data_IF_683836641542
#
_entry.id   IF_683836641542
#
_cell.length_a   1.000
_cell.length_b   1.000
_cell.length_c   1.000
_cell.angle_alpha   90.00
_cell.angle_beta   90.00
_cell.angle_gamma   90.00
#
_symmetry.space_group_name_H-M   'P 1'
#
loop_
_entity.id
_entity.type
_entity.pdbx_description
1 polymer ?
#
# COMPACT_ATOMS: atom_id res chain seq x y z
N UNK A 1 24.86 21.71 -5.53
CA UNK A 1 23.49 21.30 -6.35
C UNK A 1 22.69 21.40 -5.13
N UNK A 2 21.08 21.24 -5.26
CA UNK A 2 20.06 21.15 -4.44
C UNK A 2 19.94 19.94 -4.86
N UNK A 3 19.78 19.07 -3.78
CA UNK A 3 19.05 17.97 -4.30
C UNK A 3 17.48 17.54 -3.95
N UNK A 4 16.59 17.85 -4.97
CA UNK A 4 15.14 18.16 -4.82
C UNK A 4 14.58 16.90 -4.89
N UNK A 5 15.51 15.57 -5.02
CA UNK A 5 15.01 14.83 -4.57
C UNK A 5 13.95 14.25 -3.35
N UNK A 6 14.62 14.52 -2.23
CA UNK A 6 14.56 14.56 -1.06
C UNK A 6 13.84 16.32 -0.12
N UNK A 7 12.81 15.73 0.34
CA UNK A 7 12.03 16.94 0.95
C UNK A 7 12.70 16.95 2.39
N UNK A 8 13.33 18.79 2.30
CA UNK A 8 14.56 19.16 3.46
C UNK A 8 13.34 19.51 4.60
N UNK A 9 12.84 18.68 5.97
CA UNK A 9 12.71 19.13 7.09
C UNK A 9 13.55 19.68 7.55
N UNK A 10 12.95 21.30 7.81
CA UNK A 10 14.18 22.36 9.09
C UNK A 10 13.37 22.80 10.30
N UNK A 11 12.45 22.97 9.59
CA UNK A 11 11.28 24.11 10.64
C UNK A 11 10.25 23.13 10.77
N UNK A 12 9.15 23.59 12.21
CA UNK A 12 8.23 23.01 12.24
C UNK A 12 6.95 22.66 11.38
N UNK A 13 6.98 23.89 10.36
CA UNK A 13 5.75 23.74 9.38
C UNK A 13 5.95 22.42 8.51
N UNK A 14 7.31 22.64 8.08
CA UNK A 14 8.03 21.60 7.39
C UNK A 14 7.71 19.62 7.64
N UNK A 15 7.60 19.74 8.88
CA UNK A 15 6.76 18.70 9.90
C UNK A 15 5.48 18.51 9.23
N UNK A 16 5.04 19.66 9.47
CA UNK A 16 3.03 19.71 9.28
C UNK A 16 2.57 19.49 7.67
N UNK A 17 3.33 19.97 6.81
CA UNK A 17 3.76 19.92 5.31
C UNK A 17 3.56 18.19 5.11
N UNK A 18 4.29 17.83 5.70
CA UNK A 18 5.40 16.28 5.41
C UNK A 18 4.11 15.56 5.93
N UNK A 19 3.20 15.62 7.17
CA UNK A 19 2.19 14.79 7.68
C UNK A 19 0.74 15.23 6.82
N UNK A 20 0.98 16.60 6.23
CA UNK A 20 -0.65 16.81 5.65
C UNK A 20 -0.67 16.01 4.51
N UNK A 21 0.09 16.15 3.43
CA UNK A 21 1.23 15.15 2.19
C UNK A 21 0.58 13.39 2.54
N UNK A 22 1.16 13.15 3.85
CA UNK A 22 0.51 11.80 3.84
C UNK A 22 -0.96 11.54 4.29
N UNK A 23 -1.97 12.47 5.01
CA UNK A 23 -2.96 12.26 5.31
C UNK A 23 -3.55 12.55 4.35
N UNK A 24 -3.84 13.58 3.20
CA UNK A 24 -4.30 13.98 1.53
C UNK A 24 -4.18 12.46 1.20
N UNK A 25 -2.97 11.71 0.84
CA UNK A 25 -2.72 10.71 -0.06
C UNK A 25 -3.09 9.15 0.76
N UNK A 26 -3.32 9.21 1.94
CA UNK A 26 -4.15 8.31 2.86
C UNK A 26 -5.35 8.23 2.21
N UNK A 27 -6.17 9.14 2.75
CA UNK A 27 -7.24 9.72 2.50
C UNK A 27 -8.27 9.25 0.80
N UNK A 28 -7.31 9.69 -0.76
CA UNK A 28 -7.82 9.14 -1.37
C UNK A 28 -7.55 7.76 -1.87
N UNK A 29 -6.87 7.03 -1.02
CA UNK A 29 -6.21 5.57 -1.06
C UNK A 29 -7.56 4.84 -0.34
N UNK A 30 -7.97 5.46 1.08
CA UNK A 30 -8.72 4.61 1.50
C UNK A 30 -9.97 4.87 1.11
N UNK A 31 -10.28 5.68 0.61
CA UNK A 31 -11.60 5.87 -0.09
C UNK A 31 -12.01 5.05 -1.47
N UNK A 32 -11.08 5.11 -2.02
CA UNK A 32 -10.88 3.92 -3.34
C UNK A 32 -11.07 2.25 -2.38
N UNK A 33 -9.86 2.27 -2.02
CA UNK A 33 -9.80 0.72 -1.33
C UNK A 33 -11.05 0.54 -0.23
N UNK A 34 -11.82 1.29 -0.19
CA UNK A 34 -13.44 1.24 0.83
C UNK A 34 -14.45 0.98 -0.26
N UNK A 35 -14.07 1.79 -1.28
CA UNK A 35 -15.17 1.31 -2.66
C UNK A 35 -14.92 0.33 -2.56
N UNK A 36 -13.98 -0.32 -3.57
CA UNK A 36 -13.20 -1.90 -3.79
C UNK A 36 -14.18 -2.82 -2.75
N UNK A 37 -13.53 -2.63 -1.53
CA UNK A 37 -14.06 -3.36 -0.50
C UNK A 37 -15.62 -3.90 -0.65
N UNK A 38 -16.95 -2.69 -1.02
CA UNK A 38 -17.90 -2.97 -0.81
C UNK A 38 -18.41 -3.13 -2.13
N UNK A 39 -17.72 -3.32 -3.01
CA UNK A 39 -17.90 -3.95 -4.69
C UNK A 39 -17.86 -5.21 -4.49
N UNK A 40 -16.72 -5.67 -3.77
CA UNK A 40 -16.54 -7.29 -3.61
C UNK A 40 -17.31 -8.01 -2.33
N UNK A 41 -17.96 -7.19 -1.29
CA UNK A 41 -18.85 -7.13 -0.58
C UNK A 41 -20.33 -7.77 -1.33
N UNK A 42 -20.65 -7.19 -1.57
CA UNK A 42 -21.87 -6.87 -3.03
C UNK A 42 -21.79 -8.23 -3.55
N UNK A 43 -20.67 -8.23 -4.10
CA UNK A 43 -20.55 -9.56 -5.15
C UNK A 43 -20.45 -10.94 -4.55
N UNK A 44 -19.66 -10.89 -3.72
CA UNK A 44 -19.67 -12.39 -2.26
C UNK A 44 -21.18 -12.56 -2.32
N UNK A 45 -21.92 -11.82 -1.76
CA UNK A 45 -23.03 -11.75 -1.28
C UNK A 45 -24.11 -12.32 -2.44
N UNK A 46 -23.75 -11.38 -3.74
CA UNK A 46 -24.76 -11.97 -4.33
C UNK A 46 -25.00 -13.54 -5.38
N UNK A 47 -23.50 -13.76 -5.45
CA UNK A 47 -23.27 -14.85 -5.65
C UNK A 47 -23.28 -16.15 -4.94
N UNK A 48 -23.52 -15.80 -3.70
CA UNK A 48 -23.64 -16.78 -2.70
C UNK A 48 -22.20 -17.46 -2.33
N UNK A 49 -21.28 -16.62 -2.20
CA UNK A 49 -20.05 -17.30 -1.60
C UNK A 49 -20.05 -17.10 -0.31
N UNK A 50 -20.63 -16.98 0.60
CA UNK A 50 -20.75 -16.94 1.78
C UNK A 50 -20.93 -18.52 2.48
N UNK A 51 -22.03 -18.79 1.43
CA UNK A 51 -22.49 -19.87 1.53
C UNK A 51 -22.39 -21.41 1.10
N UNK A 52 -21.25 -21.45 -0.33
CA UNK A 52 -20.75 -21.74 -0.87
C UNK A 52 -19.60 -21.35 -1.47
N UNK A 53 -18.37 -21.40 -0.40
CA UNK A 53 -16.81 -20.69 -0.55
C UNK A 53 -16.53 -21.60 -1.98
N UNK A 54 -16.48 -22.69 -2.49
CA UNK A 54 -15.66 -23.48 -3.77
C UNK A 54 -16.77 -23.30 -5.00
N UNK A 55 -17.50 -22.38 -4.71
CA UNK A 55 -18.17 -22.42 -6.15
C UNK A 55 -17.11 -21.44 -7.14
N UNK A 56 -17.03 -21.86 -8.48
CA UNK A 56 -16.47 -21.85 -9.48
C UNK A 56 -16.95 -19.99 -10.03
N UNK A 57 -15.54 -19.32 -10.23
CA UNK A 57 -15.99 -18.02 -10.63
C UNK A 57 -15.14 -17.25 -12.05
N UNK A 58 -15.39 -16.62 -13.02
CA UNK A 58 -14.88 -16.16 -13.68
C UNK A 58 -13.27 -15.47 -13.23
N UNK A 59 -12.48 -16.05 -14.17
CA UNK A 59 -10.99 -15.51 -13.51
C UNK A 59 -10.85 -14.46 -13.56
N UNK A 60 -10.95 -13.53 -14.71
CA UNK A 60 -11.10 -12.10 -14.72
C UNK A 60 -11.84 -11.16 -13.54
N UNK A 61 -12.70 -11.91 -12.62
CA UNK A 61 -13.90 -11.08 -11.84
C UNK A 61 -12.74 -11.07 -10.61
N UNK A 62 -11.59 -12.23 -9.98
CA UNK A 62 -10.87 -12.45 -9.23
C UNK A 62 -9.56 -11.73 -9.54
N UNK A 63 -9.11 -11.73 -10.61
CA UNK A 63 -8.13 -10.55 -11.38
C UNK A 63 -7.67 -9.10 -11.18
N UNK A 64 -9.66 -8.62 -11.85
CA UNK A 64 -9.77 -7.33 -11.50
C UNK A 64 -9.39 -7.04 -10.33
N UNK A 65 -9.76 -7.70 -9.48
CA UNK A 65 -10.37 -7.17 -7.99
C UNK A 65 -8.90 -6.96 -7.10
N UNK A 66 -8.00 -8.13 -7.69
CA UNK A 66 -6.89 -8.19 -7.26
C UNK A 66 -5.74 -7.26 -7.77
N UNK A 67 -5.91 -6.74 -8.93
CA UNK A 67 -5.08 -5.72 -9.51
C UNK A 67 -5.40 -4.49 -8.87
N UNK A 68 -7.02 -3.81 -8.86
CA UNK A 68 -7.79 -2.50 -8.18
C UNK A 68 -7.29 -2.68 -6.45
N UNK A 69 -6.89 -3.65 -5.94
CA UNK A 69 -7.19 -3.77 -4.36
C UNK A 69 -5.12 -3.67 -4.39
N UNK A 70 -4.17 -4.57 -5.13
CA UNK A 70 -3.24 -4.43 -4.87
C UNK A 70 -2.57 -2.88 -5.11
N UNK A 71 -2.91 -2.11 -6.28
CA UNK A 71 -2.26 -1.24 -6.42
C UNK A 71 -2.74 -0.40 -5.54
N UNK A 72 -4.06 -0.42 -5.11
CA UNK A 72 -4.25 0.96 -3.86
C UNK A 72 -3.39 0.39 -2.15
N UNK A 73 -3.05 -0.74 -2.54
CA UNK A 73 -2.90 -0.94 -0.72
C UNK A 73 -1.73 -0.98 -0.96
N UNK A 74 -0.34 -1.17 -2.37
CA UNK A 74 0.92 -0.88 -2.40
C UNK A 74 1.23 0.85 -2.19
N UNK A 75 -0.33 1.59 -2.87
CA UNK A 75 0.34 3.19 -2.55
C UNK A 75 0.09 3.66 -0.86
N UNK A 76 -0.85 3.02 -0.34
CA UNK A 76 -0.86 3.28 1.16
C UNK A 76 0.26 2.64 1.86
N UNK A 77 1.31 1.29 1.66
CA UNK A 77 2.03 0.62 2.26
C UNK A 77 3.41 1.77 2.03
N UNK A 78 3.31 2.29 0.97
CA UNK A 78 4.66 3.18 0.46
C UNK A 78 4.32 4.67 1.66
N UNK A 79 3.44 4.83 1.79
CA UNK A 79 3.16 6.18 2.93
C UNK A 79 2.92 6.09 4.07
N UNK A 80 2.56 4.81 4.34
CA UNK A 80 3.16 4.49 5.76
C UNK A 80 4.57 3.41 6.34
N UNK A 81 4.78 2.50 5.37
CA UNK A 81 5.89 1.59 6.08
C UNK A 81 7.18 2.14 5.01
N UNK A 82 7.35 2.53 4.19
CA UNK A 82 8.14 2.52 3.18
C UNK A 82 9.84 3.54 4.21
N UNK A 83 11.21 2.80 4.06
CA UNK A 83 12.19 3.53 4.43
C UNK A 83 13.23 3.70 3.77
N UNK A 84 13.21 3.77 2.68
CA UNK A 84 13.85 4.52 1.57
C UNK A 84 14.72 5.88 1.86
N UNK A 85 15.88 6.85 1.51
CA UNK A 85 16.11 7.72 1.97
C UNK A 85 15.29 8.75 1.28
N UNK A 86 15.07 8.46 -0.06
CA UNK A 86 14.29 9.29 -0.94
C UNK A 86 12.25 9.18 -0.67
N UNK A 87 12.34 8.71 0.17
CA UNK A 87 10.85 7.88 -0.11
C UNK A 87 9.98 8.82 0.84
N UNK A 88 8.45 8.87 1.26
CA UNK A 88 8.22 9.99 2.08
C UNK A 88 6.96 8.81 2.87
N UNK A 89 7.27 8.88 3.97
CA UNK A 89 6.01 7.71 4.75
C UNK A 89 6.16 8.24 6.17
N UNK A 90 5.26 7.90 7.14
CA UNK A 90 5.26 7.91 8.19
C UNK A 90 5.99 6.93 9.10
N UNK A 91 6.42 5.77 8.83
CA UNK A 91 7.59 5.10 9.69
C UNK A 91 8.74 5.89 9.29
N UNK A 92 8.89 6.57 8.26
CA UNK A 92 10.56 7.34 7.98
C UNK A 92 10.00 8.21 8.94
N UNK A 93 8.90 9.32 8.72
CA UNK A 93 8.42 10.48 9.62
C UNK A 93 9.33 10.21 11.13
N UNK A 94 8.85 8.91 11.88
CA UNK A 94 8.51 8.68 12.95
C UNK A 94 10.26 8.18 13.40
N UNK A 95 10.58 7.49 12.64
CA UNK A 95 12.02 7.14 13.20
C UNK A 95 13.27 7.25 12.45
N UNK A 96 13.15 8.42 11.45
CA UNK A 96 14.30 8.96 11.15
C UNK A 96 13.89 10.77 11.06
N UNK A 97 12.95 11.34 11.03
CA UNK A 97 12.50 12.89 11.29
C UNK A 97 12.80 13.31 12.23
N UNK A 98 11.44 13.01 13.24
CA UNK A 98 11.17 12.70 14.84
C UNK A 98 12.90 12.94 15.55
N UNK A 99 13.09 11.65 15.50
CA UNK A 99 14.41 11.47 16.11
C UNK A 99 15.62 12.57 16.03
N UNK A 100 15.56 13.09 15.09
CA UNK A 100 16.91 14.14 14.68
C UNK A 100 16.32 15.70 15.16
N UNK A 101 15.61 15.87 15.53
CA UNK A 101 14.94 16.95 16.04
C UNK A 101 14.47 16.83 17.59
N UNK A 102 15.17 17.23 18.58
CA UNK A 102 14.83 17.18 19.86
C UNK A 102 13.08 17.96 20.03
N UNK A 103 13.19 19.25 19.86
CA UNK A 103 11.84 19.99 20.23
C UNK A 103 11.01 19.19 19.36
N UNK A 104 10.76 18.63 18.58
CA UNK A 104 9.80 17.73 17.87
C UNK A 104 9.54 16.46 18.43
N UNK A 105 10.24 16.14 19.24
CA UNK A 105 10.49 14.52 19.85
C UNK A 105 10.01 14.87 21.14
N UNK A 106 10.18 15.82 21.53
CA UNK A 106 9.73 16.45 22.70
C UNK A 106 8.24 16.48 23.03
N UNK A 107 7.58 16.91 21.52
CA UNK A 107 6.19 17.92 21.90
C UNK A 107 5.03 16.24 21.51
N UNK A 108 5.84 15.46 20.34
CA UNK A 108 4.53 13.99 19.99
C UNK A 108 5.41 12.83 20.38
N UNK A 109 6.16 12.62 21.38
CA UNK A 109 6.95 11.73 22.13
C UNK A 109 7.63 10.64 21.45
N UNK A 110 7.68 9.38 21.75
CA UNK A 110 8.56 8.28 21.21
C UNK A 110 7.23 7.12 20.49
N UNK A 111 7.99 6.51 19.94
CA UNK A 111 6.60 5.64 19.06
C UNK A 111 6.49 4.46 20.16
N UNK A 112 5.05 3.98 20.57
CA UNK A 112 4.72 3.42 20.99
C UNK A 112 5.02 2.58 20.88
N UNK A 113 5.23 0.98 21.28
CA UNK A 113 5.28 -0.51 20.93
C UNK A 113 4.60 -0.62 19.59
N UNK A 114 3.39 -0.70 20.21
CA UNK A 114 2.24 -1.33 19.39
C UNK A 114 2.45 -0.75 17.72
N UNK A 115 2.75 0.97 18.10
CA UNK A 115 2.93 1.61 16.47
C UNK A 115 4.03 1.16 15.94
N UNK A 116 4.96 1.11 17.00
CA UNK A 116 6.05 0.74 16.12
C UNK A 116 6.18 -0.88 15.63
N UNK A 117 5.06 -2.05 15.69
CA UNK A 117 4.76 -3.44 15.73
C UNK A 117 4.20 -3.10 14.27
N UNK A 118 3.14 -2.11 14.03
CA UNK A 118 2.17 -2.12 12.86
C UNK A 118 3.21 -1.37 12.04
N UNK A 119 3.91 -0.79 12.27
CA UNK A 119 4.49 0.81 11.20
C UNK A 119 6.10 -0.80 10.49
N UNK A 120 6.72 -2.11 11.31
CA UNK A 120 7.26 -2.98 11.00
C UNK A 120 6.71 -3.47 9.92
N UNK A 121 5.40 -4.25 10.23
CA UNK A 121 4.54 -4.91 9.47
C UNK A 121 4.07 -4.46 8.24
N UNK A 122 3.68 -3.35 8.00
CA UNK A 122 3.74 -2.28 7.12
C UNK A 122 4.87 -2.01 5.86
N UNK A 123 6.22 -2.02 6.73
CA UNK A 123 7.36 -2.34 6.18
C UNK A 123 7.55 -3.45 5.09
N UNK A 124 7.18 -4.37 5.83
CA UNK A 124 7.45 -6.03 5.48
C UNK A 124 6.14 -6.65 4.47
N UNK A 125 5.60 -6.29 4.52
CA UNK A 125 4.60 -6.24 3.29
C UNK A 125 4.39 -5.16 2.57
N UNK A 126 5.22 -3.70 2.55
CA UNK A 126 5.33 -3.05 1.54
C UNK A 126 6.90 -3.61 0.14
N UNK A 127 7.44 -4.07 1.38
CA UNK A 127 9.07 -4.73 1.09
C UNK A 127 8.50 -6.38 -0.13
N UNK A 128 7.83 -6.78 1.18
CA UNK A 128 7.43 -7.90 0.17
C UNK A 128 6.62 -8.21 -1.21
N UNK A 129 5.35 -7.01 -1.13
CA UNK A 129 4.61 -7.24 -2.32
C UNK A 129 4.74 -6.10 -3.23
N UNK A 130 6.33 -5.26 -3.46
CA UNK A 130 6.91 -4.79 -4.22
C UNK A 130 8.17 -5.30 -4.99
N UNK A 131 8.58 -6.35 -3.93
CA UNK A 131 9.83 -7.70 -4.29
C UNK A 131 9.38 -9.00 -4.72
N UNK A 132 8.87 -9.64 -4.54
CA UNK A 132 7.84 -10.62 -4.59
C UNK A 132 8.92 -11.72 -5.36
N UNK A 133 8.92 -11.10 -6.03
CA UNK A 133 9.02 -12.38 -7.61
C UNK A 133 10.32 -13.48 -7.24
N UNK A 134 11.52 -13.14 -6.55
CA UNK A 134 12.19 -14.26 -5.97
C UNK A 134 11.67 -15.39 -5.02
N UNK A 135 11.03 -14.56 -4.25
CA UNK A 135 10.51 -15.42 -3.19
C UNK A 135 9.53 -16.59 -3.40
N UNK A 136 8.25 -16.23 -4.58
CA UNK A 136 7.37 -16.89 -5.00
C UNK A 136 7.94 -17.72 -5.72
N UNK A 137 9.39 -18.03 -6.37
CA UNK A 137 10.04 -18.95 -6.93
C UNK A 137 9.98 -19.96 -6.31
N UNK A 138 10.96 -19.15 -4.95
CA UNK A 138 11.10 -20.22 -4.33
C UNK A 138 10.11 -20.90 -3.54
N UNK A 139 9.24 -20.33 -3.14
CA UNK A 139 7.83 -20.67 -2.47
C UNK A 139 7.18 -21.85 -3.56
N UNK A 140 7.44 -21.23 -4.34
CA UNK A 140 6.56 -22.23 -5.64
C UNK A 140 7.20 -23.80 -5.74
N UNK A 141 8.79 -23.29 -6.06
CA UNK A 141 9.52 -24.90 -6.01
C UNK A 141 9.80 -25.74 -4.84
N UNK A 142 9.28 -25.20 -3.14
CA UNK A 142 9.04 -25.89 -2.57
C UNK A 142 7.83 -26.53 -2.63
N UNK A 143 6.81 -26.32 -2.46
CA UNK A 143 5.20 -26.10 -2.35
C UNK A 143 5.44 -27.56 -3.71
N UNK A 144 5.34 -27.15 -5.26
CA UNK A 144 5.49 -28.12 -6.43
C UNK A 144 5.90 -29.56 -6.04
N UNK A 145 7.17 -29.87 -4.88
CA UNK A 145 7.78 -31.16 -4.53
C UNK A 145 6.03 -31.93 -3.50
N UNK A 146 5.59 -30.89 -2.95
CA UNK A 146 4.55 -31.53 -2.05
C UNK A 146 3.37 -31.97 -3.03
N UNK A 147 2.49 -31.27 -3.65
CA UNK A 147 1.10 -31.12 -4.12
C UNK A 147 1.76 -32.16 -6.05
N UNK A 148 2.58 -31.96 -6.92
CA UNK A 148 2.57 -32.45 -8.15
C UNK A 148 2.93 -33.77 -8.34
N UNK A 149 2.43 -34.58 -9.09
CA UNK A 149 2.97 -36.02 -9.68
C UNK A 149 4.10 -35.66 -10.06
N UNK A 150 5.15 -36.99 -9.20
CA UNK A 150 6.73 -37.41 -9.98
C UNK A 150 6.94 -36.61 -11.10
N UNK A 151 6.10 -37.36 -12.36
CA UNK A 151 6.43 -37.16 -13.72
C UNK A 151 6.27 -35.71 -13.90
N UNK A 152 4.86 -34.48 -13.53
CA UNK A 152 5.21 -33.63 -13.79
C UNK A 152 6.32 -32.72 -13.00
N UNK A 153 6.43 -33.13 -12.27
CA UNK A 153 7.66 -32.46 -11.34
C UNK A 153 9.11 -32.72 -12.07
N UNK A 154 9.45 -33.53 -12.44
CA UNK A 154 10.87 -34.30 -13.14
C UNK A 154 10.43 -33.28 -14.77
N UNK A 155 9.42 -33.36 -14.89
CA UNK A 155 9.26 -32.41 -16.56
C UNK A 155 8.99 -31.03 -16.54
N UNK A 156 8.84 -30.64 -15.08
CA UNK A 156 8.86 -29.25 -15.07
C UNK A 156 10.00 -28.45 -14.31
N UNK A 157 10.95 -29.50 -13.92
CA UNK A 157 12.49 -29.49 -13.73
C UNK A 157 13.26 -29.35 -14.33
N UNK A 158 13.07 -30.19 -15.60
CA UNK A 158 14.58 -30.34 -17.01
C UNK A 158 14.00 -30.14 -18.20
N UNK A 159 12.49 -29.84 -18.65
CA UNK A 159 12.34 -29.47 -19.58
C UNK A 159 11.80 -28.16 -19.94
N UNK A 160 12.59 -27.05 -20.61
CA UNK A 160 12.72 -25.71 -20.32
C UNK A 160 12.44 -25.38 -21.84
N UNK A 161 11.99 -26.25 -22.83
CA UNK A 161 11.50 -25.38 -24.17
C UNK A 161 9.94 -26.66 -24.98
N UNK A 162 9.15 -26.29 -24.71
CA UNK A 162 8.60 -24.96 -24.91
C UNK A 162 8.14 -24.74 -23.43
N UNK A 163 8.21 -23.22 -23.15
CA UNK A 163 8.16 -22.32 -21.75
C UNK A 163 6.62 -22.39 -21.71
N UNK A 164 5.85 -22.98 -20.67
CA UNK A 164 4.42 -23.11 -20.44
C UNK A 164 4.03 -22.28 -19.44
N UNK A 165 3.20 -21.58 -19.78
CA UNK A 165 1.78 -20.51 -19.38
C UNK A 165 0.69 -21.01 -18.59
N UNK A 166 0.66 -21.29 -17.52
CA UNK A 166 -0.43 -21.31 -17.05
C UNK A 166 -1.67 -20.54 -16.97
N UNK A 167 -2.59 -20.71 -17.78
CA UNK A 167 -3.85 -20.22 -18.00
C UNK A 167 -5.28 -20.56 -17.54
N UNK A 168 -5.78 -20.14 -16.35
CA UNK A 168 -6.74 -20.63 -15.41
C UNK A 168 -7.72 -20.30 -16.04
N UNK A 169 -9.46 -20.32 -16.13
CA UNK A 169 -10.11 -19.87 -17.09
C UNK A 169 -11.31 -19.51 -15.41
N UNK A 170 -10.99 -20.20 -14.24
CA UNK A 170 -12.10 -20.14 -13.40
C UNK A 170 -11.03 -20.25 -12.19
N UNK A 171 -11.61 -19.58 -11.16
CA UNK A 171 -10.99 -20.13 -9.80
C UNK A 171 -12.01 -20.01 -8.69
N UNK A 172 -11.52 -20.95 -7.76
CA UNK A 172 -12.47 -21.36 -6.73
C UNK A 172 -12.87 -20.23 -5.99
N UNK A 173 -14.07 -19.84 -5.66
CA UNK A 173 -14.60 -18.52 -5.10
C UNK A 173 -13.94 -18.60 -3.71
N UNK A 174 -13.30 -19.15 -2.94
CA UNK A 174 -11.82 -18.58 -1.44
C UNK A 174 -11.35 -17.81 -1.94
N UNK A 175 -11.02 -17.78 -3.43
CA UNK A 175 -9.74 -16.73 -3.83
C UNK A 175 -10.20 -15.44 -3.91
N UNK A 176 -11.50 -15.23 -3.83
CA UNK A 176 -12.49 -14.38 -3.93
C UNK A 176 -12.64 -13.39 -2.43
N UNK A 177 -13.26 -14.36 -1.95
CA UNK A 177 -13.75 -14.31 0.10
C UNK A 177 -12.30 -14.03 0.43
N UNK A 178 -11.54 -14.65 0.45
CA UNK A 178 -10.06 -14.57 1.20
C UNK A 178 -9.58 -12.67 0.60
N UNK A 179 -9.75 -12.60 -0.44
CA UNK A 179 -8.96 -11.16 -0.92
C UNK A 179 -9.63 -10.28 -0.30
N UNK A 180 -11.15 -10.21 -0.22
CA UNK A 180 -12.66 -9.65 0.47
C UNK A 180 -12.02 -9.12 1.97
N UNK A 181 -12.01 -10.80 3.18
CA UNK A 181 -11.44 -10.21 3.93
C UNK A 181 -10.27 -9.36 4.25
N UNK A 182 -8.80 -9.94 3.61
CA UNK A 182 -8.01 -9.49 3.69
C UNK A 182 -7.56 -7.84 3.67
N UNK A 183 -8.34 -7.40 2.38
CA UNK A 183 -8.93 -6.10 2.02
C UNK A 183 -9.31 -5.45 3.34
N UNK A 184 -10.39 -5.94 3.82
CA UNK A 184 -10.93 -5.43 4.90
C UNK A 184 -10.48 -5.33 6.35
N UNK A 185 -9.68 -6.21 6.53
CA UNK A 185 -8.76 -5.99 7.75
C UNK A 185 -7.65 -5.14 7.63
N UNK A 186 -6.97 -5.41 6.46
CA UNK A 186 -5.84 -4.35 6.04
C UNK A 186 -6.16 -2.73 6.61
N UNK A 187 -7.54 -2.45 5.50
CA UNK A 187 -7.80 -1.07 6.28
C UNK A 187 -8.10 -0.79 7.61
N UNK A 188 -8.47 -1.55 8.28
CA UNK A 188 -8.47 -1.34 9.42
C UNK A 188 -7.57 -1.15 10.47
N UNK A 189 -6.18 -2.23 9.96
CA UNK A 189 -5.08 -1.46 10.05
C UNK A 189 -4.69 -0.16 10.16
N UNK A 190 -4.79 0.26 8.44
CA UNK A 190 -3.98 1.21 7.72
C UNK A 190 -5.14 2.15 8.81
N UNK A 191 -6.13 2.23 9.42
CA UNK A 191 -7.20 3.78 10.15
C UNK A 191 -6.35 3.55 11.35
N UNK A 192 -6.15 2.40 12.29
CA UNK A 192 -5.10 2.39 13.26
C UNK A 192 -4.16 3.05 13.36
N UNK A 193 -3.13 3.03 12.41
CA UNK A 193 -2.03 3.86 11.78
C UNK A 193 -2.37 5.15 11.94
N UNK A 194 -3.49 5.65 11.06
CA UNK A 194 -3.80 6.96 10.39
C UNK A 194 -3.92 7.85 11.91
N UNK A 195 -4.95 7.23 12.78
CA UNK A 195 -5.28 7.60 14.09
C UNK A 195 -3.89 8.37 14.82
N UNK A 196 -2.64 7.59 14.73
CA UNK A 196 -1.12 8.04 15.42
C UNK A 196 -1.21 9.13 14.71
N UNK A 197 -0.84 9.09 13.19
CA UNK A 197 -0.77 10.54 12.13
C UNK A 197 -1.74 11.75 12.69
N UNK A 198 -3.10 11.49 12.80
CA UNK A 198 -3.76 12.96 12.86
C UNK A 198 -3.53 13.08 14.56
N UNK A 199 -3.07 12.41 15.51
CA UNK A 199 -2.62 12.97 16.74
C UNK A 199 -1.49 13.54 16.58
N UNK A 200 -0.60 13.20 16.16
CA UNK A 200 0.78 13.87 15.86
C UNK A 200 1.00 15.06 15.19
N UNK A 201 -0.03 15.28 14.08
CA UNK A 201 -0.27 16.77 13.09
C UNK A 201 -1.15 17.50 14.75
N UNK A 202 -2.06 17.03 15.15
CA UNK A 202 -2.88 17.54 16.16
C UNK A 202 -1.95 18.51 17.52
N UNK A 203 -0.86 17.93 17.47
CA UNK A 203 -0.10 18.45 18.30
C UNK A 203 0.63 19.19 17.84
N UNK A 204 1.76 18.93 16.86
CA UNK A 204 2.55 19.70 16.12
C UNK A 204 1.81 20.91 15.70
N UNK A 205 0.30 20.93 15.38
CA UNK A 205 -0.27 22.17 14.62
C UNK A 205 -1.10 23.22 15.71
N UNK A 206 -0.72 22.53 17.31
CA UNK A 206 -1.58 22.83 18.49
C UNK A 206 -3.15 22.82 18.17
N UNK A 207 -3.82 22.50 17.11
CA UNK A 207 -4.72 22.62 17.11
C UNK A 207 -5.34 21.08 17.28
N UNK A 208 -6.65 21.12 18.64
CA UNK A 208 -6.65 19.65 18.94
C UNK A 208 -8.22 19.29 17.43
N UNK A 209 -8.64 20.04 16.99
CA UNK A 209 -9.87 19.76 16.49
C UNK A 209 -9.33 19.73 15.05
N UNK A 210 -8.73 19.41 14.20
CA UNK A 210 -8.18 18.81 12.85
C UNK A 210 -9.43 18.49 11.78
N UNK A 211 -9.64 19.67 11.45
CA UNK A 211 -10.92 18.93 10.35
C UNK A 211 -10.68 18.10 9.00
N UNK A 212 -10.84 17.26 8.46
CA UNK A 212 -10.36 16.56 7.08
C UNK A 212 -11.52 16.53 6.52
N UNK A 213 -11.68 17.45 5.49
CA UNK A 213 -12.84 18.09 4.82
C UNK A 213 -12.49 17.71 3.15
N UNK A 214 -13.68 17.10 2.56
CA UNK A 214 -13.53 16.47 0.99
C UNK A 214 -14.27 17.73 -0.10
N UNK A 215 -13.50 18.90 -0.46
CA UNK A 215 -14.17 19.53 -1.33
C UNK A 215 -14.66 19.01 -2.69
N UNK A 216 -15.68 18.98 -3.51
CA UNK A 216 -15.87 19.13 -4.56
C UNK A 216 -14.98 20.19 -5.62
N UNK A 217 -13.95 20.11 -5.92
CA UNK A 217 -13.49 20.91 -6.79
C UNK A 217 -13.65 20.66 -8.43
N UNK A 218 -14.89 20.23 -8.48
CA UNK A 218 -15.68 20.16 -10.06
C UNK A 218 -14.37 19.03 -10.56
N UNK A 219 -13.97 19.97 -12.68
CA UNK A 219 -13.03 19.16 -13.24
C UNK A 219 -11.83 19.78 -12.86
N UNK A 220 -11.02 18.34 -12.57
CA UNK A 220 -9.51 18.44 -12.59
C UNK A 220 -8.43 18.87 -13.67
N UNK A 221 -8.13 19.97 -14.08
CA UNK A 221 -7.50 20.62 -15.26
C UNK A 221 -6.26 20.05 -15.90
N UNK A 222 -6.23 19.30 -16.63
CA UNK A 222 -5.39 18.39 -17.48
C UNK A 222 -3.70 19.67 -17.83
N UNK A 223 -3.74 20.83 -18.35
CA UNK A 223 -2.76 21.26 -18.48
C UNK A 223 -2.04 22.19 -17.33
N UNK A 224 -2.62 22.15 -15.89
CA UNK A 224 -2.05 22.36 -14.95
C UNK A 224 -1.32 21.53 -14.09
N UNK A 225 -2.38 20.07 -14.22
CA UNK A 225 -2.04 19.18 -13.13
C UNK A 225 -0.85 18.42 -14.11
N UNK A 226 -0.93 18.23 -15.13
CA UNK A 226 -0.33 17.25 -15.80
C UNK A 226 1.71 17.50 -15.08
N UNK A 227 1.95 19.11 -14.75
CA UNK A 227 2.95 19.53 -14.87
C UNK A 227 3.68 18.73 -13.40
N UNK A 228 2.54 17.98 -12.31
CA UNK A 228 3.32 17.69 -11.21
C UNK A 228 3.94 16.39 -11.73
N UNK A 229 2.93 15.33 -12.31
CA UNK A 229 4.16 14.05 -12.47
C UNK A 229 5.32 14.21 -13.34
N UNK A 230 5.51 15.18 -14.40
CA UNK A 230 6.08 15.49 -14.90
C UNK A 230 7.65 16.41 -14.35
N UNK A 231 7.13 16.96 -13.51
CA UNK A 231 8.29 18.04 -12.83
C UNK A 231 8.99 16.87 -11.74
N UNK A 232 8.21 15.68 -11.25
CA UNK A 232 9.06 14.70 -10.12
C UNK A 232 9.21 14.01 -11.33
N UNK A 233 9.04 13.49 -12.58
CA UNK A 233 10.01 12.94 -13.28
C UNK A 233 11.16 12.94 -13.98
N UNK A 234 11.30 14.72 -13.78
CA UNK A 234 12.55 15.26 -13.97
C UNK A 234 13.65 15.12 -12.44
N UNK A 235 12.26 15.76 -11.62
CA UNK A 235 13.75 15.46 -10.77
C UNK A 235 14.07 14.24 -10.09
N UNK A 236 13.15 13.14 -10.35
CA UNK A 236 13.51 11.62 -10.44
C UNK A 236 15.08 11.14 -11.36
N UNK A 237 15.01 11.37 -12.14
CA UNK A 237 15.67 11.26 -13.56
C UNK A 237 17.12 12.68 -13.34
N UNK A 238 17.26 13.71 -12.21
CA UNK A 238 18.28 14.63 -12.37
C UNK A 238 18.16 15.29 -13.36
N UNK A 239 17.15 15.58 -13.91
CA UNK A 239 17.46 16.46 -15.35
C UNK A 239 16.47 17.60 -14.95
N UNK A 240 16.05 17.60 -13.52
CA UNK A 240 15.34 19.22 -13.10
C UNK A 240 16.64 20.12 -12.45
N UNK A 241 16.16 21.55 -12.61
CA UNK A 241 17.78 22.63 -12.66
C UNK A 241 16.87 23.57 -12.09
#
# INVERSE_FOLDING_TARGET
>A
MNNYKQFRVVSKNDYLIYLRQIIVGLNKHFKSLKKYINEMENLVKNIGLLENPKLEIEATLYEDYRDKTQFVENKILNLLGDMQNDSMSYNKFKRKLVKRNIEVKQLIGEIPNELSEMLNEMNNSRNWGLHEPESLLNAHLENIKEFWPKEELERYLNNFNPIYIAKFNKYEGHWLLSLYHSCFHSLENYKEIYNYIIKDYEILSGNKDVQIVFNEAGTRPFKLDIKIPETSMKIQKKQYK
#
